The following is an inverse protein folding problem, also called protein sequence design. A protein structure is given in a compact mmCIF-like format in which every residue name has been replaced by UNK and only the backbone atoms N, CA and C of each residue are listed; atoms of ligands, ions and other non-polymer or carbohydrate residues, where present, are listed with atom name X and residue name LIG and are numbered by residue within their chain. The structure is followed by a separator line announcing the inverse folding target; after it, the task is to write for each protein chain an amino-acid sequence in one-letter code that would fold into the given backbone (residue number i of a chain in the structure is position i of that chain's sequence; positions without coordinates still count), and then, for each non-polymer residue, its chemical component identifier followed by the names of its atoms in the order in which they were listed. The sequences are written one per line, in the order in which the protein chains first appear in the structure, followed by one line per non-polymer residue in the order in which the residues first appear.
data_IF_063515992137
#
_entry.id   IF_063515992137
#
_cell.length_a   1.000
_cell.length_b   1.000
_cell.length_c   1.000
_cell.angle_alpha   90.00
_cell.angle_beta   90.00
_cell.angle_gamma   90.00
#
_symmetry.space_group_name_H-M   'P 1'
#
loop_
_entity.id
_entity.type
_entity.pdbx_description
1 polymer ?
#
# COMPACT_ATOMS: atom_id res chain seq x y z
N UNK A 1 40.65 2.10 -52.78
CA UNK A 1 40.51 2.22 -51.46
C UNK A 1 39.76 3.83 -50.86
N UNK A 2 38.33 3.20 -51.32
CA UNK A 2 37.13 4.18 -50.80
C UNK A 2 35.88 3.40 -50.21
N UNK A 3 36.26 2.19 -50.21
CA UNK A 3 35.34 1.40 -49.50
C UNK A 3 35.18 0.80 -48.12
N UNK A 4 36.67 0.83 -47.96
CA UNK A 4 36.91 0.61 -46.24
C UNK A 4 36.49 1.67 -45.38
N UNK A 5 36.54 3.11 -45.76
CA UNK A 5 36.30 4.00 -45.12
C UNK A 5 35.40 4.10 -44.55
N UNK A 6 33.91 4.02 -45.46
CA UNK A 6 32.30 4.11 -45.50
C UNK A 6 32.07 2.48 -44.27
N UNK A 7 32.77 1.29 -44.68
CA UNK A 7 32.59 0.43 -43.53
C UNK A 7 32.57 0.55 -42.31
N UNK A 8 33.76 1.80 -41.96
CA UNK A 8 34.49 2.22 -40.66
C UNK A 8 33.13 3.04 -40.16
N UNK A 9 32.74 4.27 -40.95
CA UNK A 9 31.55 4.83 -40.65
C UNK A 9 30.41 4.37 -40.14
N UNK A 10 30.23 3.40 -40.82
CA UNK A 10 28.64 2.33 -40.61
C UNK A 10 28.34 1.89 -39.09
N UNK A 11 29.94 1.17 -38.69
CA UNK A 11 29.80 0.47 -37.48
C UNK A 11 30.02 1.79 -36.48
N UNK A 12 30.17 2.22 -36.48
CA UNK A 12 30.63 3.58 -35.32
C UNK A 12 29.31 4.32 -35.49
N UNK A 13 28.35 4.41 -36.12
CA UNK A 13 27.14 4.92 -36.53
C UNK A 13 26.04 4.47 -35.52
N UNK A 14 26.12 2.87 -35.73
CA UNK A 14 25.56 1.54 -34.97
C UNK A 14 25.95 1.89 -33.39
N UNK A 15 27.40 2.17 -33.16
CA UNK A 15 26.98 1.81 -31.84
C UNK A 15 27.02 3.00 -31.48
N UNK A 16 27.09 4.22 -31.82
CA UNK A 16 26.62 5.18 -31.47
C UNK A 16 25.05 5.62 -31.25
N UNK A 17 24.53 5.02 -31.50
CA UNK A 17 22.98 4.77 -31.58
C UNK A 17 22.33 3.82 -30.68
N UNK A 18 23.30 2.59 -30.42
CA UNK A 18 22.48 1.96 -29.16
C UNK A 18 23.17 2.46 -27.88
N UNK A 19 24.20 3.42 -27.75
CA UNK A 19 24.41 4.00 -26.56
C UNK A 19 23.76 4.86 -26.16
N UNK A 20 22.85 5.79 -26.92
CA UNK A 20 21.84 7.03 -27.45
C UNK A 20 20.74 6.00 -26.61
N UNK A 21 20.50 5.14 -27.05
CA UNK A 21 19.04 3.93 -26.88
C UNK A 21 19.02 3.60 -25.50
N UNK A 22 20.13 3.29 -24.64
CA UNK A 22 20.67 2.78 -23.26
C UNK A 22 20.52 3.79 -22.84
N UNK A 23 21.05 5.30 -23.39
CA UNK A 23 20.88 6.75 -22.26
C UNK A 23 19.68 7.23 -22.69
N UNK A 24 18.38 6.60 -23.18
CA UNK A 24 17.19 7.18 -22.55
C UNK A 24 16.58 7.18 -21.21
N UNK A 25 16.27 8.58 -21.01
CA UNK A 25 15.58 8.07 -19.42
C UNK A 25 13.95 7.92 -19.20
N UNK A 26 13.96 6.76 -19.24
CA UNK A 26 12.77 5.67 -18.33
C UNK A 26 12.27 7.31 -17.30
N UNK A 27 11.38 7.60 -17.62
CA UNK A 27 10.22 8.90 -16.90
C UNK A 27 9.40 7.48 -16.00
N UNK A 28 9.79 7.19 -14.93
CA UNK A 28 9.37 6.61 -14.05
C UNK A 28 8.42 7.41 -13.19
N UNK A 29 6.79 7.63 -13.32
CA UNK A 29 6.11 8.42 -13.12
C UNK A 29 5.62 7.84 -11.77
N UNK A 30 6.19 7.80 -10.21
CA UNK A 30 5.37 7.92 -9.09
C UNK A 30 4.39 8.79 -8.34
N UNK A 31 3.25 8.00 -8.42
CA UNK A 31 2.19 8.75 -7.84
C UNK A 31 1.91 8.49 -5.96
N UNK A 32 2.06 9.35 -5.42
CA UNK A 32 2.02 9.09 -3.82
C UNK A 32 0.62 9.43 -3.43
N UNK A 33 -0.12 8.27 -2.65
CA UNK A 33 -1.51 8.54 -2.60
C UNK A 33 -1.28 8.35 -1.24
N UNK A 34 -1.68 9.57 0.01
CA UNK A 34 -2.08 9.23 1.59
C UNK A 34 -3.20 8.91 1.39
N UNK A 35 -3.22 7.36 2.10
CA UNK A 35 -4.66 6.82 2.71
C UNK A 35 -4.82 6.49 4.13
N UNK A 36 -5.90 6.60 4.07
CA UNK A 36 -5.95 6.14 5.87
C UNK A 36 -7.02 5.01 5.88
N UNK A 37 -6.68 4.24 6.70
CA UNK A 37 -7.44 2.73 7.22
C UNK A 37 -8.86 3.70 8.02
N UNK A 38 -10.18 3.58 8.01
CA UNK A 38 -11.34 3.83 8.35
C UNK A 38 -11.73 2.22 8.81
N UNK A 39 -12.07 1.57 9.71
CA UNK A 39 -12.90 0.51 10.46
C UNK A 39 -14.02 0.70 9.20
N UNK A 40 -14.37 -0.39 8.84
CA UNK A 40 -15.61 -0.62 8.26
C UNK A 40 -16.93 -0.48 9.15
N UNK A 41 -17.18 -0.26 10.55
CA UNK A 41 -18.34 -0.28 11.29
C UNK A 41 -17.14 -0.29 12.86
N UNK A 42 -18.03 0.66 13.42
CA UNK A 42 -17.91 1.30 15.12
C UNK A 42 -19.20 0.88 15.53
N UNK A 43 -19.52 0.41 16.62
CA UNK A 43 -20.71 0.07 17.59
C UNK A 43 -20.26 0.74 18.62
N UNK A 44 -21.08 1.33 19.20
CA UNK A 44 -21.33 2.22 21.10
C UNK A 44 -22.55 0.87 21.50
N UNK A 45 -21.58 -0.37 22.23
CA UNK A 45 -22.38 -1.09 22.99
C UNK A 45 -23.05 -0.64 24.09
N UNK A 46 -24.65 -0.04 24.07
CA UNK A 46 -25.11 0.22 25.30
C UNK A 46 -25.65 -0.80 26.52
N UNK A 47 -25.68 -0.63 27.43
CA UNK A 47 -26.38 -1.53 28.46
C UNK A 47 -27.89 -1.60 28.00
N UNK A 48 -28.62 -2.64 27.67
CA UNK A 48 -29.74 -2.76 28.35
C UNK A 48 -30.74 -2.39 28.76
N UNK A 49 -30.38 -2.09 30.26
CA UNK A 49 -31.13 -1.57 31.62
C UNK A 49 -29.95 -0.41 32.26
N UNK A 50 -30.03 0.38 33.10
CA UNK A 50 -29.89 1.05 33.82
C UNK A 50 -29.02 0.35 35.68
N UNK A 51 -27.74 0.42 35.84
CA UNK A 51 -27.32 -0.34 36.90
C UNK A 51 -25.96 0.11 36.90
N UNK A 52 -25.53 -0.78 38.22
CA UNK A 52 -23.99 -0.32 38.51
C UNK A 52 -23.11 -1.58 38.15
N UNK A 53 -21.74 -1.55 37.33
CA UNK A 53 -20.99 -2.29 37.11
C UNK A 53 -20.86 -2.95 37.81
N UNK A 54 -20.91 -3.99 37.65
CA UNK A 54 -20.83 -5.33 39.05
C UNK A 54 -19.18 -6.06 38.31
N UNK A 55 -18.79 -6.19 36.71
CA UNK A 55 -18.24 -7.20 36.61
C UNK A 55 -17.66 -6.94 34.73
N UNK A 56 -16.84 -6.22 34.43
CA UNK A 56 -16.41 -6.31 32.95
C UNK A 56 -15.52 -7.59 32.48
N UNK A 57 -15.85 -8.46 31.33
CA UNK A 57 -15.78 -9.89 31.11
C UNK A 57 -15.00 -10.03 29.94
N UNK A 58 -14.46 -8.76 29.32
CA UNK A 58 -13.19 -8.60 28.16
C UNK A 58 -12.28 -7.07 28.18
N UNK A 59 -11.15 -7.62 27.64
CA UNK A 59 -10.09 -6.41 27.46
C UNK A 59 -10.26 -5.83 26.15
N UNK A 60 -9.77 -4.58 26.18
CA UNK A 60 -9.05 -3.84 25.00
C UNK A 60 -8.27 -5.06 23.94
N UNK A 61 -8.81 -5.15 22.73
CA UNK A 61 -8.26 -5.68 21.61
C UNK A 61 -8.56 -7.06 21.51
N UNK A 62 -9.61 -7.70 22.61
CA UNK A 62 -10.12 -8.88 22.40
C UNK A 62 -11.23 -9.16 21.19
N UNK A 63 -11.09 -10.39 20.92
CA UNK A 63 -12.33 -10.58 19.78
C UNK A 63 -13.45 -11.05 20.19
N UNK A 64 -14.54 -10.55 20.10
CA UNK A 64 -15.96 -11.29 20.49
C UNK A 64 -16.10 -11.14 19.49
N UNK A 65 -17.53 -12.00 19.96
CA UNK A 65 -18.46 -13.03 19.41
C UNK A 65 -19.75 -12.66 19.37
N UNK A 66 -20.87 -12.73 18.64
CA UNK A 66 -21.97 -12.22 18.72
C UNK A 66 -22.49 -12.50 20.05
N UNK A 67 -23.66 -12.47 20.74
CA UNK A 67 -24.46 -12.84 22.16
C UNK A 67 -22.92 -12.83 23.05
N UNK A 68 -22.18 -12.61 22.95
CA UNK A 68 -21.47 -13.16 24.18
C UNK A 68 -21.64 -12.01 24.88
N UNK A 69 -21.53 -12.37 26.44
CA UNK A 69 -21.41 -11.61 27.78
C UNK A 69 -20.27 -10.77 27.76
N UNK A 70 -20.52 -9.58 27.89
CA UNK A 70 -19.37 -8.54 27.96
C UNK A 70 -19.27 -7.85 29.23
N UNK A 71 -20.35 -7.33 30.25
CA UNK A 71 -20.45 -6.49 31.05
C UNK A 71 -21.34 -7.08 32.09
N UNK A 72 -21.11 -7.00 33.50
CA UNK A 72 -22.77 -7.55 34.34
C UNK A 72 -22.96 -6.17 35.22
N UNK A 73 -24.41 -6.33 35.37
CA UNK A 73 -25.13 -4.96 35.94
C UNK A 73 -25.63 -5.93 37.43
N UNK A 74 -25.55 -4.72 38.37
CA UNK A 74 -25.87 -4.90 39.33
C UNK A 74 -27.37 -3.84 39.75
#
# INVERSE_FOLDING_TARGET
MHLIVTAFRKSYLASMCCIAVLAWPTVANAVEIQGFTEPYQDIDVAAAEAGIVEAIHVSEGDRVHENQLLLQLD
#
